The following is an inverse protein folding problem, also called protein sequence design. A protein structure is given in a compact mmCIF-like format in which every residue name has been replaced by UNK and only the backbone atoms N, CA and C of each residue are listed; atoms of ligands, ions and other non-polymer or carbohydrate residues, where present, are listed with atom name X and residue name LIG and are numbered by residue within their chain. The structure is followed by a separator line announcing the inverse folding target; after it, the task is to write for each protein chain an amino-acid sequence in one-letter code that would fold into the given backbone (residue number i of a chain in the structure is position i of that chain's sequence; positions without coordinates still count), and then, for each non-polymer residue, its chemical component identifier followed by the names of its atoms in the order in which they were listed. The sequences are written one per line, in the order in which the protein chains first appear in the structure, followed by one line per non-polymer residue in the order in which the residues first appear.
data_IF_701168419234
#
_entry.id   IF_701168419234
#
_cell.length_a   1.000
_cell.length_b   1.000
_cell.length_c   1.000
_cell.angle_alpha   90.00
_cell.angle_beta   90.00
_cell.angle_gamma   90.00
#
_symmetry.space_group_name_H-M   'P 1'
#
loop_
_entity.id
_entity.type
_entity.pdbx_description
1 polymer ?
#
# COMPACT_ATOMS: atom_id res chain seq x y z
N UNK A 1 -16.90 41.79 -42.80
CA UNK A 1 -17.42 39.79 -42.41
C UNK A 1 -16.61 39.30 -41.43
N UNK A 2 -15.44 39.92 -41.09
CA UNK A 2 -14.29 39.15 -40.38
C UNK A 2 -14.44 39.27 -39.07
N UNK A 3 -15.24 40.45 -39.01
CA UNK A 3 -15.33 41.00 -37.56
C UNK A 3 -16.30 40.21 -36.48
N UNK A 4 -17.75 39.70 -37.47
CA UNK A 4 -19.08 39.11 -36.92
C UNK A 4 -18.10 37.88 -36.25
N UNK A 5 -17.38 37.07 -37.37
CA UNK A 5 -16.93 34.94 -36.95
C UNK A 5 -16.55 35.54 -35.65
N UNK A 6 -15.72 35.93 -35.16
CA UNK A 6 -14.78 35.97 -33.99
C UNK A 6 -15.55 36.41 -32.54
N UNK A 7 -16.43 37.23 -33.19
CA UNK A 7 -17.50 37.49 -32.07
C UNK A 7 -18.36 36.15 -31.37
N UNK A 8 -18.54 35.60 -32.54
CA UNK A 8 -19.79 34.32 -32.05
C UNK A 8 -18.57 33.47 -31.70
N UNK A 9 -17.35 33.32 -31.83
CA UNK A 9 -16.32 32.29 -31.69
C UNK A 9 -16.08 32.47 -29.67
N UNK A 10 -15.78 33.32 -29.45
CA UNK A 10 -15.61 33.84 -28.15
C UNK A 10 -16.55 33.88 -27.11
N UNK A 11 -17.83 33.85 -27.85
CA UNK A 11 -19.26 33.97 -26.92
C UNK A 11 -19.11 32.23 -26.87
N UNK A 12 -19.25 31.49 -27.80
CA UNK A 12 -19.42 29.98 -27.78
C UNK A 12 -18.11 29.28 -27.15
N UNK A 13 -16.86 30.10 -26.77
CA UNK A 13 -15.99 29.59 -26.13
C UNK A 13 -16.22 29.68 -24.80
N UNK A 14 -16.59 30.66 -23.95
CA UNK A 14 -17.38 31.29 -23.13
C UNK A 14 -18.40 31.04 -22.37
N UNK A 15 -19.79 30.26 -23.00
CA UNK A 15 -20.80 29.70 -22.63
C UNK A 15 -20.19 28.05 -22.65
N UNK A 16 -19.20 27.61 -23.34
CA UNK A 16 -18.40 26.38 -22.92
C UNK A 16 -17.87 26.14 -22.06
N UNK A 17 -17.27 27.30 -21.29
CA UNK A 17 -16.41 26.96 -20.02
C UNK A 17 -17.48 27.54 -18.48
N UNK A 18 -17.90 28.39 -18.82
CA UNK A 18 -19.00 28.39 -17.84
C UNK A 18 -20.07 27.36 -17.80
N UNK A 19 -20.44 26.84 -18.46
CA UNK A 19 -21.19 25.53 -18.71
C UNK A 19 -20.29 24.10 -17.83
N UNK A 20 -18.81 23.91 -18.07
CA UNK A 20 -18.54 23.42 -17.42
C UNK A 20 -17.85 23.29 -15.91
N UNK A 21 -17.92 25.03 -15.61
CA UNK A 21 -17.44 25.20 -14.74
C UNK A 21 -19.00 25.25 -13.40
N UNK A 22 -20.32 25.37 -14.19
CA UNK A 22 -21.13 25.21 -13.37
C UNK A 22 -21.28 23.43 -13.54
N UNK A 23 -20.86 22.64 -14.35
CA UNK A 23 -20.83 21.16 -14.29
C UNK A 23 -20.10 20.86 -13.45
N UNK A 24 -19.28 21.24 -12.58
CA UNK A 24 -17.75 20.91 -12.02
C UNK A 24 -18.09 21.25 -10.49
N UNK A 25 -19.18 22.79 -10.38
CA UNK A 25 -19.65 22.90 -9.29
C UNK A 25 -20.85 22.14 -8.61
N UNK A 26 -21.99 21.90 -9.77
CA UNK A 26 -22.81 21.02 -9.59
C UNK A 26 -21.98 19.06 -9.15
N UNK A 27 -21.25 18.97 -9.59
CA UNK A 27 -20.44 17.70 -9.14
C UNK A 27 -20.08 17.50 -7.67
N UNK A 28 -19.57 18.82 -7.23
CA UNK A 28 -19.19 18.86 -6.28
C UNK A 28 -19.93 19.32 -5.29
N UNK A 29 -20.83 19.99 -5.45
CA UNK A 29 -22.26 19.97 -4.29
C UNK A 29 -22.66 18.55 -4.36
N UNK A 30 -22.91 17.95 -5.37
CA UNK A 30 -23.51 16.36 -5.12
C UNK A 30 -22.73 15.38 -4.45
N UNK A 31 -21.23 15.80 -4.60
CA UNK A 31 -20.41 14.88 -4.10
C UNK A 31 -20.59 15.33 -2.17
N UNK A 32 -20.48 16.45 -1.73
CA UNK A 32 -20.90 17.14 -0.84
C UNK A 32 -22.34 16.82 -0.07
N UNK A 33 -23.18 16.52 -0.92
CA UNK A 33 -24.23 16.15 -0.15
C UNK A 33 -24.29 14.76 0.39
N UNK A 34 -23.89 13.95 -0.81
CA UNK A 34 -23.86 12.18 0.00
C UNK A 34 -22.75 11.97 1.02
N UNK A 35 -21.67 12.93 1.66
CA UNK A 35 -20.93 13.26 2.44
C UNK A 35 -21.37 12.80 4.08
N UNK A 36 -22.33 13.12 4.18
CA UNK A 36 -22.97 13.23 5.46
C UNK A 36 -23.90 11.55 5.25
N UNK A 37 -24.34 11.65 4.12
CA UNK A 37 -25.40 10.66 4.45
C UNK A 37 -24.02 9.11 4.55
N UNK A 38 -23.19 9.50 3.66
CA UNK A 38 -22.16 8.41 4.12
C UNK A 38 -21.54 8.18 5.19
N UNK A 39 -20.63 9.39 6.13
CA UNK A 39 -20.87 9.43 7.54
C UNK A 39 -21.77 8.77 8.29
N UNK A 40 -22.98 9.03 8.21
CA UNK A 40 -23.90 8.55 8.84
C UNK A 40 -24.36 7.13 9.09
N UNK A 41 -24.07 6.61 7.51
CA UNK A 41 -24.18 5.19 7.90
C UNK A 41 -23.17 4.78 8.16
N UNK A 42 -21.74 4.95 7.91
CA UNK A 42 -20.15 4.59 8.70
C UNK A 42 -20.69 4.49 9.61
N UNK A 43 -21.17 5.85 11.00
CA UNK A 43 -21.35 5.86 11.91
C UNK A 43 -22.58 4.69 12.67
N UNK A 44 -23.48 4.44 12.06
CA UNK A 44 -24.42 3.41 12.16
C UNK A 44 -24.14 1.88 12.03
N UNK A 45 -22.95 1.82 11.24
CA UNK A 45 -22.83 0.58 11.04
C UNK A 45 -21.20 -0.25 11.85
N UNK A 46 -21.11 0.62 12.91
CA UNK A 46 -19.94 0.43 14.10
C UNK A 46 -18.56 0.66 12.23
N UNK A 47 -18.30 1.82 11.91
CA UNK A 47 -17.17 2.18 11.39
C UNK A 47 -17.24 0.87 9.92
N UNK A 48 -18.26 0.93 9.63
CA UNK A 48 -18.38 -0.65 7.95
C UNK A 48 -18.37 -1.78 8.78
N UNK A 49 -18.71 -2.14 10.02
CA UNK A 49 -18.20 -3.21 10.39
C UNK A 49 -19.21 -4.32 10.19
N UNK A 50 -20.55 -3.98 10.28
CA UNK A 50 -22.03 -4.20 9.94
C UNK A 50 -21.80 -4.74 8.79
N UNK A 51 -21.55 -3.72 8.05
CA UNK A 51 -21.59 -3.92 6.21
C UNK A 51 -20.58 -4.99 5.78
N UNK A 52 -19.50 -5.06 6.18
CA UNK A 52 -18.71 -6.04 6.29
C UNK A 52 -19.10 -7.64 6.18
N UNK A 53 -19.81 -7.85 7.92
CA UNK A 53 -20.48 -8.40 8.25
C UNK A 53 -21.82 -9.38 7.39
N UNK A 54 -22.39 -8.21 6.82
CA UNK A 54 -23.84 -8.39 5.84
C UNK A 54 -22.86 -8.69 4.72
N UNK A 55 -22.88 -8.36 4.12
CA UNK A 55 -21.80 -8.74 2.53
C UNK A 55 -20.98 -9.90 2.26
N UNK A 56 -20.05 -9.90 3.22
CA UNK A 56 -18.91 -11.37 3.50
C UNK A 56 -19.49 -11.89 4.05
N UNK A 57 -20.27 -12.21 5.11
CA UNK A 57 -20.57 -13.10 6.04
C UNK A 57 -19.52 -13.28 7.27
N UNK A 58 -19.53 -14.32 8.14
CA UNK A 58 -18.78 -14.64 9.13
C UNK A 58 -17.31 -14.47 9.19
N UNK A 59 -17.28 -15.17 7.82
CA UNK A 59 -15.80 -15.36 7.35
C UNK A 59 -14.67 -14.61 7.29
N UNK A 60 -15.23 -13.20 6.83
CA UNK A 60 -14.18 -12.15 7.10
C UNK A 60 -14.22 -11.80 8.37
N UNK A 61 -14.49 -12.32 9.32
CA UNK A 61 -14.21 -12.16 10.56
C UNK A 61 -13.18 -12.73 11.25
N UNK A 62 -12.65 -13.69 10.79
CA UNK A 62 -11.43 -14.76 10.81
C UNK A 62 -10.16 -13.76 10.57
N UNK A 63 -9.08 -14.11 11.70
CA UNK A 63 -7.75 -13.36 11.76
C UNK A 63 -7.02 -13.34 9.81
N UNK A 64 -7.28 -14.59 9.06
CA UNK A 64 -7.52 -14.68 7.78
C UNK A 64 -8.23 -15.32 6.92
N UNK A 65 -9.04 -14.73 6.13
CA UNK A 65 -10.03 -15.44 5.44
C UNK A 65 -9.19 -15.44 3.74
N UNK A 66 -10.13 -16.36 3.11
CA UNK A 66 -9.36 -16.07 1.42
C UNK A 66 -10.52 -15.16 0.73
N UNK A 67 -9.95 -14.98 -0.16
CA UNK A 67 -10.42 -13.54 -1.10
C UNK A 67 -11.75 -14.25 -1.34
N UNK A 68 -12.59 -13.43 -1.33
CA UNK A 68 -14.17 -13.08 -1.61
C UNK A 68 -14.13 -13.29 -3.00
N UNK A 69 -13.32 -12.35 -3.55
CA UNK A 69 -13.57 -11.74 -5.04
C UNK A 69 -12.45 -12.48 -6.30
N UNK A 70 -11.54 -13.83 -5.46
CA UNK A 70 -10.80 -14.43 -6.75
C UNK A 70 -11.08 -15.85 -6.38
N UNK A 71 -11.31 -16.90 -7.69
CA UNK A 71 -11.32 -17.86 -8.28
C UNK A 71 -9.90 -18.64 -7.44
N UNK A 72 -9.88 -19.64 -6.90
CA UNK A 72 -8.65 -20.24 -7.01
C UNK A 72 -8.09 -20.28 -5.35
N UNK A 73 -8.36 -19.03 -4.92
CA UNK A 73 -7.38 -18.55 -3.56
C UNK A 73 -7.27 -20.11 -2.48
N UNK A 74 -6.02 -20.14 -3.04
CA UNK A 74 -5.91 -21.65 -1.77
C UNK A 74 -5.29 -21.27 -0.84
N UNK A 75 -4.83 -19.97 -0.34
CA UNK A 75 -3.96 -19.49 0.84
C UNK A 75 -4.83 -18.18 1.11
N UNK A 76 -5.57 -18.15 2.58
CA UNK A 76 -6.23 -17.24 3.42
C UNK A 76 -5.23 -15.82 3.19
N UNK A 77 -5.14 -14.59 2.24
CA UNK A 77 -4.69 -14.09 1.94
C UNK A 77 -5.55 -12.34 2.30
N UNK A 78 -6.82 -11.85 2.93
CA UNK A 78 -7.32 -11.08 3.32
C UNK A 78 -7.64 -10.99 4.77
N UNK A 79 -7.84 -9.87 5.36
CA UNK A 79 -7.59 -9.51 6.71
C UNK A 79 -8.58 -8.26 6.89
N UNK A 80 -9.18 -8.09 7.82
CA UNK A 80 -10.08 -6.71 8.02
C UNK A 80 -9.39 -6.25 9.74
N UNK A 81 -8.69 -4.80 8.92
CA UNK A 81 -8.14 -3.80 9.93
C UNK A 81 -9.02 -2.84 10.36
N UNK A 82 -8.87 -2.26 11.48
CA UNK A 82 -9.44 -1.28 12.19
C UNK A 82 -8.58 0.10 12.17
N UNK A 83 -9.17 1.22 10.97
CA UNK A 83 -8.10 2.14 11.14
C UNK A 83 -8.81 3.19 11.54
N UNK A 84 -7.79 4.08 12.04
CA UNK A 84 -8.02 5.30 12.85
C UNK A 84 -7.37 6.20 12.79
N UNK A 85 -7.79 7.03 11.53
CA UNK A 85 -7.16 8.77 11.56
C UNK A 85 -7.30 9.62 12.31
N UNK A 86 -6.42 10.29 12.77
CA UNK A 86 -6.44 11.65 13.90
C UNK A 86 -7.59 12.33 13.40
N UNK A 87 -8.40 12.73 14.34
CA UNK A 87 -9.03 13.53 13.64
C UNK A 87 -10.40 13.14 12.93
N UNK A 88 -10.34 11.78 12.48
CA UNK A 88 -11.47 11.44 12.09
C UNK A 88 -12.67 9.91 12.49
N UNK A 89 -13.77 9.82 12.32
CA UNK A 89 -14.22 8.54 12.15
C UNK A 89 -13.36 7.45 11.64
N UNK A 90 -12.92 6.58 12.83
CA UNK A 90 -12.53 4.96 12.57
C UNK A 90 -13.17 4.54 11.91
N UNK A 91 -12.62 3.56 10.70
CA UNK A 91 -13.33 2.68 9.90
C UNK A 91 -12.54 0.84 9.60
N UNK A 92 -13.04 0.48 9.20
CA UNK A 92 -12.71 -0.79 8.95
C UNK A 92 -12.29 -0.71 7.45
N UNK A 93 -11.26 -1.56 7.15
CA UNK A 93 -10.58 -1.81 5.66
C UNK A 93 -10.56 -3.45 5.53
N UNK A 94 -10.75 -3.73 4.66
CA UNK A 94 -10.37 -5.26 4.28
C UNK A 94 -9.17 -5.05 3.30
N UNK A 95 -8.42 -5.32 3.60
CA UNK A 95 -6.61 -5.76 2.96
C UNK A 95 -6.93 -7.37 1.84
N UNK A 96 -6.62 -7.04 1.23
CA UNK A 96 -6.54 -8.79 0.60
C UNK A 96 -4.56 -8.51 -0.24
N UNK A 97 -3.97 -9.29 0.45
CA UNK A 97 -2.21 -9.32 0.53
C UNK A 97 -2.22 -9.98 -1.02
N UNK A 98 -2.90 -10.18 -1.78
CA UNK A 98 -2.84 -11.44 -2.47
C UNK A 98 -3.02 -10.57 -3.98
N UNK A 99 -4.16 -9.73 -3.78
CA UNK A 99 -4.60 -8.37 -4.92
C UNK A 99 -4.96 -7.23 -4.28
N UNK A 100 -4.22 -6.19 -4.32
CA UNK A 100 -4.24 -4.78 -3.49
C UNK A 100 -5.83 -4.13 -4.03
N UNK A 101 -6.13 -4.62 -5.78
CA UNK A 101 -7.57 -4.53 -5.96
C UNK A 101 -8.91 -4.95 -5.62
N UNK A 102 -8.55 -6.09 -4.52
CA UNK A 102 -9.62 -6.41 -4.20
C UNK A 102 -9.96 -5.85 -2.95
N UNK A 103 -8.93 -5.11 -2.05
CA UNK A 103 -9.34 -4.07 -0.72
C UNK A 103 -10.07 -2.99 -1.10
N UNK A 104 -10.30 -2.67 -0.19
CA UNK A 104 -11.27 -1.16 0.41
C UNK A 104 -11.80 -1.20 1.44
N UNK A 105 -12.43 -0.15 1.75
CA UNK A 105 -13.36 0.49 2.73
C UNK A 105 -14.86 -0.76 2.42
N UNK A 106 -15.40 -0.54 3.55
CA UNK A 106 -16.73 -1.70 3.71
C UNK A 106 -17.36 -0.80 2.39
N UNK A 107 -17.62 0.27 2.04
CA UNK A 107 -19.03 0.60 0.53
C UNK A 107 -18.02 0.11 -0.32
N UNK A 108 -16.67 0.28 -0.96
CA UNK A 108 -16.04 -0.32 -1.92
C UNK A 108 -16.53 -1.76 -2.29
N UNK A 109 -16.41 -2.71 -0.90
CA UNK A 109 -16.49 -3.89 -0.54
C UNK A 109 -17.58 -3.93 -1.33
N UNK A 110 -18.76 -3.43 -0.49
CA UNK A 110 -20.24 -3.30 -0.63
C UNK A 110 -20.45 -2.91 -2.39
N UNK A 111 -20.26 -2.64 -2.80
CA UNK A 111 -19.80 -1.58 -4.21
C UNK A 111 -19.76 -2.96 -4.98
N UNK A 112 -18.23 -3.74 -4.73
CA UNK A 112 -18.06 -4.71 -5.53
C UNK A 112 -19.06 -5.93 -5.37
N UNK A 113 -19.47 -6.55 -4.10
CA UNK A 113 -20.16 -7.69 -4.22
C UNK A 113 -21.88 -7.53 -4.68
N UNK A 114 -21.71 -6.19 -4.99
CA UNK A 114 -23.66 -5.99 -5.65
C UNK A 114 -23.14 -5.41 -7.11
N UNK A 115 -21.68 -5.59 -7.69
CA UNK A 115 -21.26 -5.70 -9.24
C UNK A 115 -21.74 -4.06 -9.54
N UNK A 116 -21.70 -2.65 -8.78
CA UNK A 116 -21.66 -1.45 -8.98
C UNK A 116 -20.22 -0.87 -9.24
N UNK A 117 -19.88 0.21 -9.54
CA UNK A 117 -18.70 1.11 -9.39
C UNK A 117 -18.89 1.96 -8.22
N UNK A 118 -18.02 2.08 -7.43
CA UNK A 118 -17.60 2.79 -6.44
C UNK A 118 -17.94 4.52 -6.86
N UNK A 119 -17.14 4.46 -7.67
CA UNK A 119 -16.69 6.30 -8.61
C UNK A 119 -18.34 6.30 -9.26
N UNK A 120 -19.04 5.61 -9.75
CA UNK A 120 -20.01 6.46 -10.94
C UNK A 120 -21.54 6.09 -10.12
N UNK A 121 -21.49 4.85 -9.71
CA UNK A 121 -22.78 4.63 -8.21
C UNK A 121 -22.83 4.97 -6.66
N UNK A 122 -22.34 5.51 -6.61
CA UNK A 122 -22.14 6.15 -5.27
C UNK A 122 -23.12 6.56 -4.45
N UNK A 123 -24.14 6.98 -4.96
CA UNK A 123 -25.51 7.32 -4.48
C UNK A 123 -26.29 6.14 -4.15
N UNK A 124 -26.26 5.03 -5.18
CA UNK A 124 -27.30 3.54 -5.45
C UNK A 124 -26.27 2.82 -4.19
N UNK A 125 -25.13 3.10 -4.31
CA UNK A 125 -24.14 2.19 -3.15
C UNK A 125 -24.79 2.38 -1.77
N UNK A 126 -24.44 3.82 -1.36
CA UNK A 126 -25.37 4.29 -0.02
C UNK A 126 -26.91 4.01 0.38
N UNK A 127 -27.56 4.17 -0.91
CA UNK A 127 -29.08 3.86 -0.63
C UNK A 127 -29.39 1.90 -0.80
N UNK A 128 -28.61 1.73 -1.30
CA UNK A 128 -28.58 0.10 -1.40
C UNK A 128 -27.92 -0.44 0.16
N UNK A 129 -26.90 0.39 0.58
CA UNK A 129 -26.65 -0.22 2.25
C UNK A 129 -28.01 0.22 3.20
N UNK A 130 -28.34 1.34 2.93
CA UNK A 130 -28.95 1.52 3.70
C UNK A 130 -30.25 0.80 3.90
N UNK A 131 -30.60 0.32 2.44
CA UNK A 131 -32.14 -0.58 2.68
C UNK A 131 -31.46 -1.84 3.14
N UNK A 132 -30.65 -2.70 2.57
CA UNK A 132 -30.16 -3.97 3.15
C UNK A 132 -30.11 -3.78 4.17
N UNK A 133 -29.20 -2.93 5.33
CA UNK A 133 -29.15 -2.79 6.71
C UNK A 133 -29.95 -2.29 7.84
N UNK A 134 -31.00 -1.61 7.03
CA UNK A 134 -32.70 -1.15 7.94
C UNK A 134 -32.14 0.03 8.55
N UNK A 135 -31.24 0.82 7.88
CA UNK A 135 -30.46 2.01 8.79
C UNK A 135 -31.46 3.10 8.49
N UNK A 136 -32.44 3.23 7.68
CA UNK A 136 -33.28 4.65 7.45
C UNK A 136 -32.50 6.04 7.57
N UNK A 137 -31.13 6.01 7.18
CA UNK A 137 -30.57 6.89 6.42
C UNK A 137 -31.29 8.38 5.59
N UNK A 138 -31.37 7.34 4.43
CA UNK A 138 -32.19 8.28 3.35
C UNK A 138 -34.02 8.65 3.87
N UNK A 139 -34.35 9.53 3.03
CA UNK A 139 -35.43 10.21 3.94
C UNK A 139 -36.72 9.29 3.29
N UNK A 140 -36.62 8.63 2.15
CA UNK A 140 -37.65 7.56 1.87
C UNK A 140 -37.50 6.44 2.62
N UNK A 141 -36.67 5.98 3.46
CA UNK A 141 -36.55 4.74 3.67
C UNK A 141 -36.67 4.76 5.89
N UNK A 142 -36.74 6.09 5.96
CA UNK A 142 -37.48 6.71 7.02
C UNK A 142 -38.33 5.97 7.58
N UNK A 143 -38.51 5.28 8.32
CA UNK A 143 -40.26 4.85 9.21
C UNK A 143 -40.28 3.66 8.60
N UNK A 144 -39.43 3.16 7.58
CA UNK A 144 -40.26 1.37 7.05
C UNK A 144 -39.46 0.11 7.35
N UNK A 145 -38.90 0.41 7.99
CA UNK A 145 -38.58 -0.85 8.69
C UNK A 145 -38.78 -1.37 9.99
N UNK A 146 -39.45 -2.13 9.73
CA UNK A 146 -39.71 -3.34 11.12
C UNK A 146 -39.09 -3.79 11.88
N UNK A 147 -38.12 -3.91 11.34
CA UNK A 147 -36.87 -5.23 11.79
C UNK A 147 -35.91 -5.08 11.02
N UNK A 148 -34.47 -4.93 11.71
CA UNK A 148 -32.85 -4.56 11.69
C UNK A 148 -32.35 -5.47 11.69
N UNK A 149 -31.51 -5.94 10.31
CA UNK A 149 -30.23 -7.08 10.65
C UNK A 149 -29.60 -6.94 12.01
N UNK A 150 -29.38 -8.03 12.78
CA UNK A 150 -28.48 -7.72 14.15
C UNK A 150 -27.41 -8.46 14.33
N UNK A 151 -26.37 -7.35 14.53
CA UNK A 151 -24.90 -8.10 14.66
C UNK A 151 -24.70 -8.08 15.73
N UNK A 152 -23.91 -9.31 16.13
CA UNK A 152 -23.27 -9.07 17.70
C UNK A 152 -21.60 -8.95 17.46
N UNK A 153 -22.16 -7.18 17.54
CA UNK A 153 -20.81 -6.07 17.33
C UNK A 153 -19.74 -6.75 18.63
N UNK A 154 -20.05 -6.97 19.79
CA UNK A 154 -19.31 -7.28 20.68
C UNK A 154 -18.25 -8.54 20.64
N UNK A 155 -18.97 -9.81 20.09
CA UNK A 155 -18.11 -10.92 19.85
C UNK A 155 -17.55 -10.50 18.57
N UNK A 156 -18.02 -9.79 17.32
CA UNK A 156 -17.09 -9.77 16.55
C UNK A 156 -15.58 -8.88 16.72
N UNK A 157 -16.15 -7.45 17.20
CA UNK A 157 -14.71 -6.96 17.99
C UNK A 157 -13.97 -7.82 19.15
N UNK A 158 -13.97 -9.02 20.00
CA UNK A 158 -13.48 -9.64 20.69
C UNK A 158 -12.75 -10.49 19.34
N UNK A 159 -13.35 -11.18 18.73
CA UNK A 159 -12.92 -11.96 17.61
C UNK A 159 -11.60 -11.13 16.50
N UNK A 160 -11.93 -10.08 15.88
CA UNK A 160 -10.92 -9.04 15.38
C UNK A 160 -9.83 -8.61 16.45
N UNK A 161 -10.24 -8.24 17.72
CA UNK A 161 -9.60 -8.08 18.72
C UNK A 161 -8.32 -9.15 19.23
N UNK A 162 -8.96 -10.34 19.35
CA UNK A 162 -7.62 -11.50 19.24
C UNK A 162 -7.02 -11.96 17.94
N UNK A 163 -6.98 -10.68 17.16
CA UNK A 163 -6.48 -11.02 15.95
C UNK A 163 -5.21 -10.06 15.77
N UNK A 164 -5.20 -8.60 16.69
CA UNK A 164 -4.60 -7.50 16.82
C UNK A 164 -3.36 -8.69 17.18
N UNK A 165 -2.58 -9.12 16.23
CA UNK A 165 -0.85 -9.34 16.51
C UNK A 165 -1.11 -8.23 18.03
N UNK A 166 -0.61 -8.91 19.13
CA UNK A 166 -0.17 -7.95 20.21
C UNK A 166 1.31 -6.64 19.68
N UNK A 167 0.62 -5.60 19.74
CA UNK A 167 1.89 -5.05 18.66
C UNK A 167 3.10 -4.71 19.74
N UNK A 168 4.30 -4.82 18.58
CA UNK A 168 5.46 -5.31 19.36
C UNK A 168 5.70 -3.51 19.77
N UNK A 169 5.62 -3.33 20.95
CA UNK A 169 5.96 -1.70 21.79
C UNK A 169 7.26 -1.44 21.79
N UNK A 170 8.13 -2.47 22.05
CA UNK A 170 9.66 -1.98 22.08
C UNK A 170 10.64 -2.75 21.97
N UNK A 171 10.87 -3.00 21.08
CA UNK A 171 12.42 -4.01 21.04
C UNK A 171 13.83 -3.30 21.61
N UNK A 172 14.72 -4.55 21.65
CA UNK A 172 15.94 -4.39 22.07
C UNK A 172 16.97 -5.18 21.36
N UNK A 173 18.04 -4.62 20.54
CA UNK A 173 18.29 -5.09 19.17
C UNK A 173 19.93 -5.29 20.48
N UNK A 174 20.88 -6.48 19.77
CA UNK A 174 21.91 -6.70 19.87
C UNK A 174 23.02 -6.91 18.75
N UNK A 175 23.39 -5.55 18.31
CA UNK A 175 24.14 -5.22 17.10
C UNK A 175 25.43 -5.73 17.01
N UNK A 176 25.88 -6.48 16.06
CA UNK A 176 27.35 -7.33 15.33
C UNK A 176 27.76 -6.77 14.71
N UNK A 177 29.12 -6.75 14.53
CA UNK A 177 29.85 -6.50 12.91
C UNK A 177 29.37 -7.92 11.80
N UNK A 178 29.58 -7.36 11.04
CA UNK A 178 29.28 -8.13 9.93
C UNK A 178 30.57 -9.62 9.85
N UNK A 179 29.80 -10.38 9.92
CA UNK A 179 30.86 -11.76 9.50
C UNK A 179 30.94 -11.87 8.31
N UNK A 180 32.37 -12.07 7.32
CA UNK A 180 32.58 -12.52 6.28
C UNK A 180 31.59 -13.31 5.48
N UNK A 181 30.90 -13.76 5.96
CA UNK A 181 29.58 -14.57 5.03
C UNK A 181 28.21 -14.11 4.39
N UNK A 182 28.21 -13.21 6.13
CA UNK A 182 26.94 -11.93 5.96
C UNK A 182 27.80 -10.62 4.59
N UNK A 183 28.57 -10.56 4.52
CA UNK A 183 29.26 -9.81 3.59
C UNK A 183 29.23 -10.35 1.83
N UNK A 184 29.79 -11.79 1.99
CA UNK A 184 29.70 -12.43 1.15
C UNK A 184 27.83 -12.12 0.66
N UNK A 185 27.03 -12.80 1.38
CA UNK A 185 25.32 -12.67 0.97
C UNK A 185 25.05 -11.36 0.72
N UNK A 186 25.46 -10.26 0.92
CA UNK A 186 25.14 -8.95 0.35
C UNK A 186 25.84 -8.73 -0.70
N UNK A 187 27.12 -8.92 -1.27
CA UNK A 187 27.93 -8.66 -1.79
C UNK A 187 27.58 -9.00 -3.29
N UNK A 188 26.94 -10.99 -3.10
CA UNK A 188 26.31 -11.25 -3.89
C UNK A 188 25.21 -10.52 -5.10
N UNK A 189 24.81 -9.36 -4.07
CA UNK A 189 23.64 -8.78 -5.00
C UNK A 189 24.24 -7.37 -5.56
N UNK A 190 25.51 -6.89 -5.00
CA UNK A 190 26.16 -5.99 -5.59
C UNK A 190 25.93 -5.23 -4.73
N UNK A 191 25.38 -5.30 -2.87
CA UNK A 191 25.33 -4.62 -2.00
C UNK A 191 26.52 -4.11 -1.28
N UNK A 192 27.31 -3.14 -1.13
CA UNK A 192 28.52 -3.07 -0.15
C UNK A 192 28.10 -2.56 1.27
N UNK A 193 29.20 -2.81 1.95
CA UNK A 193 29.18 -3.03 3.34
C UNK A 193 28.95 -1.66 3.60
N UNK A 194 29.65 -0.08 2.73
CA UNK A 194 28.83 1.04 2.61
C UNK A 194 27.78 1.53 2.83
N UNK A 195 27.17 1.43 1.59
CA UNK A 195 25.65 0.93 1.55
C UNK A 195 24.94 0.67 2.78
N UNK A 196 24.98 -0.40 3.20
CA UNK A 196 24.37 -1.20 4.26
C UNK A 196 24.90 -0.14 5.57
N UNK A 197 25.68 0.28 5.88
CA UNK A 197 25.79 1.43 7.09
C UNK A 197 25.31 2.93 6.50
N UNK A 198 24.90 3.45 5.55
CA UNK A 198 24.37 4.53 5.13
C UNK A 198 22.79 3.96 4.99
N UNK A 199 22.05 2.86 4.97
CA UNK A 199 20.99 3.12 4.93
C UNK A 199 20.49 2.64 6.30
N UNK A 200 21.45 2.70 7.20
CA UNK A 200 20.88 1.95 8.76
C UNK A 200 21.01 0.52 9.15
N UNK A 201 21.80 -0.35 8.05
CA UNK A 201 21.43 -1.63 8.06
C UNK A 201 22.45 -2.44 8.75
N UNK A 202 22.06 -3.41 9.58
CA UNK A 202 22.98 -3.95 10.63
C UNK A 202 22.56 -5.34 10.66
N UNK A 203 24.01 -6.60 11.29
CA UNK A 203 24.09 -8.04 11.52
C UNK A 203 23.69 -7.91 13.17
N UNK A 204 22.18 -8.77 13.67
CA UNK A 204 21.27 -8.84 14.08
C UNK A 204 22.28 -10.06 15.16
N UNK A 205 22.97 -10.23 16.25
CA UNK A 205 22.96 -11.10 17.44
C UNK A 205 21.85 -11.41 17.80
N UNK A 206 20.94 -10.62 18.37
CA UNK A 206 20.18 -11.24 18.83
C UNK A 206 19.18 -10.04 18.71
N UNK A 207 17.19 -10.07 19.00
CA UNK A 207 16.46 -9.08 19.19
C UNK A 207 15.40 -10.00 20.46
N UNK A 208 15.41 -8.82 21.11
CA UNK A 208 14.17 -8.58 21.84
C UNK A 208 13.21 -8.21 21.88
N UNK A 209 12.01 -8.53 21.56
CA UNK A 209 10.62 -7.88 21.37
C UNK A 209 9.46 -8.37 22.30
N UNK A 210 8.92 -6.63 22.90
CA UNK A 210 8.52 -6.70 23.71
C UNK A 210 7.05 -6.50 23.05
N UNK A 211 6.29 -7.15 23.77
CA UNK A 211 4.51 -6.86 23.41
C UNK A 211 3.71 -5.71 24.15
N UNK A 212 2.59 -5.40 23.91
CA UNK A 212 1.72 -4.58 24.55
C UNK A 212 1.12 -5.23 25.56
N UNK A 213 1.32 -6.24 25.61
CA UNK A 213 0.45 -7.70 27.02
C UNK A 213 1.34 -8.01 27.67
N UNK A 214 2.47 -7.39 27.71
CA UNK A 214 3.97 -7.58 28.74
C UNK A 214 4.83 -8.85 28.47
N UNK A 215 4.43 -9.89 27.21
CA UNK A 215 5.27 -10.77 26.51
C UNK A 215 6.14 -10.62 25.71
N UNK A 216 7.26 -11.51 25.76
CA UNK A 216 8.70 -11.09 24.79
C UNK A 216 8.60 -12.12 24.27
N UNK A 217 9.09 -12.30 22.85
CA UNK A 217 10.18 -13.43 22.28
C UNK A 217 11.38 -12.16 21.97
N UNK A 218 12.46 -13.79 21.50
CA UNK A 218 14.07 -13.20 21.24
C UNK A 218 13.76 -14.34 19.92
N UNK A 219 14.91 -12.90 19.08
CA UNK A 219 15.14 -13.49 17.65
C UNK A 219 16.20 -13.13 17.79
N UNK A 220 17.03 -14.96 17.46
CA UNK A 220 18.56 -14.91 17.57
C UNK A 220 19.31 -14.97 15.88
N UNK A 221 20.17 -14.56 15.29
CA UNK A 221 20.75 -14.38 14.14
C UNK A 221 21.96 -15.78 14.17
N UNK A 222 22.05 -16.16 13.44
CA UNK A 222 23.55 -17.48 13.34
C UNK A 222 23.59 -17.33 11.33
N UNK A 223 24.01 -18.46 11.11
CA UNK A 223 25.00 -18.74 10.20
C UNK A 223 23.42 -19.40 9.01
N UNK A 224 22.52 -20.16 10.04
CA UNK A 224 22.01 -20.85 9.38
C UNK A 224 20.23 -20.21 9.31
N UNK A 225 20.39 -19.10 9.98
CA UNK A 225 19.41 -17.86 9.83
C UNK A 225 19.81 -17.35 10.25
N UNK A 226 19.87 -16.07 9.29
CA UNK A 226 20.52 -14.72 9.40
C UNK A 226 19.85 -13.55 10.04
N UNK A 227 19.71 -13.02 10.71
CA UNK A 227 19.07 -11.49 10.95
C UNK A 227 19.66 -10.16 10.31
N UNK A 228 18.98 -8.98 9.65
CA UNK A 228 19.51 -7.74 10.08
C UNK A 228 18.50 -7.11 9.80
N UNK A 229 18.85 -6.01 10.68
CA UNK A 229 17.74 -5.09 11.08
C UNK A 229 17.97 -3.64 10.36
N UNK A 230 16.82 -3.33 9.22
CA UNK A 230 16.70 -2.34 9.09
C UNK A 230 15.96 -0.94 10.21
N UNK A 231 17.37 0.05 10.92
CA UNK A 231 16.31 0.40 10.98
C UNK A 231 15.73 2.20 10.76
N UNK A 232 15.19 2.69 11.68
CA UNK A 232 14.37 3.96 10.86
C UNK A 232 14.34 4.91 12.63
N UNK A 233 13.66 5.76 12.28
CA UNK A 233 13.89 7.29 13.03
C UNK A 233 14.70 7.29 14.23
N UNK A 234 16.45 7.63 13.95
CA UNK A 234 17.20 7.15 15.14
C UNK A 234 17.18 5.81 15.77
N UNK A 235 17.00 4.37 15.23
CA UNK A 235 16.95 3.05 15.59
C UNK A 235 15.54 3.16 16.38
N UNK A 236 14.49 4.06 16.81
CA UNK A 236 13.44 4.17 17.10
C UNK A 236 12.37 2.69 16.93
N UNK A 237 12.95 2.28 15.81
CA UNK A 237 11.94 1.84 14.52
C UNK A 237 12.32 0.80 13.84
N UNK A 238 12.29 -0.73 13.77
CA UNK A 238 13.13 -1.82 13.36
C UNK A 238 12.24 -2.46 12.23
N UNK A 239 12.60 -3.33 11.45
CA UNK A 239 12.62 -4.13 10.51
C UNK A 239 13.20 -4.97 10.48
N UNK A 240 13.17 -6.32 10.93
CA UNK A 240 14.12 -7.10 10.92
C UNK A 240 14.13 -8.40 9.84
N UNK A 241 14.81 -8.64 9.15
CA UNK A 241 15.42 -9.48 7.77
C UNK A 241 15.57 -10.45 8.02
N UNK A 242 15.08 -11.61 7.99
CA UNK A 242 15.39 -13.05 7.86
C UNK A 242 15.38 -13.90 7.00
N UNK A 243 16.25 -13.94 6.16
CA UNK A 243 15.94 -14.81 4.39
C UNK A 243 16.32 -15.89 4.35
N UNK A 244 16.22 -16.26 5.41
CA UNK A 244 16.00 -18.00 5.69
C UNK A 244 15.05 -18.89 6.66
N UNK A 245 14.38 -17.52 7.00
CA UNK A 245 13.13 -17.52 7.85
C UNK A 245 12.28 -18.24 7.51
N UNK A 246 11.09 -18.91 7.85
CA UNK A 246 9.28 -18.68 7.29
C UNK A 246 9.00 -17.34 7.34
N UNK A 247 9.27 -16.70 8.67
CA UNK A 247 8.51 -15.50 8.66
C UNK A 247 9.63 -14.58 8.74
N UNK A 248 10.13 -14.36 7.82
CA UNK A 248 11.19 -13.45 6.68
C UNK A 248 11.23 -12.02 7.71
N UNK A 249 10.41 -11.69 7.37
CA UNK A 249 9.92 -10.12 8.62
C UNK A 249 9.43 -10.11 9.80
N UNK A 250 10.05 -9.65 10.59
CA UNK A 250 9.23 -8.67 11.97
C UNK A 250 9.43 -7.39 11.73
N UNK A 251 8.24 -6.66 12.68
CA UNK A 251 8.54 -4.96 13.06
C UNK A 251 8.13 -4.30 13.97
N UNK A 252 8.86 -3.52 14.73
CA UNK A 252 9.03 -3.39 15.70
C UNK A 252 9.15 -1.73 16.12
N UNK A 253 8.85 -1.26 17.08
CA UNK A 253 8.63 0.42 17.47
C UNK A 253 8.60 1.59 16.34
N UNK A 254 9.38 2.72 16.06
CA UNK A 254 8.52 3.57 15.78
C UNK A 254 8.44 3.71 14.17
N UNK A 255 8.05 2.97 13.58
CA UNK A 255 7.97 2.74 11.89
C UNK A 255 7.66 4.27 11.19
N UNK A 256 8.00 4.38 9.88
CA UNK A 256 7.35 5.88 9.68
C UNK A 256 6.21 4.92 9.00
N UNK A 257 4.91 6.33 8.63
CA UNK A 257 4.04 6.10 8.62
C UNK A 257 3.64 6.79 7.05
N UNK A 258 3.79 6.82 6.08
CA UNK A 258 3.34 5.68 5.31
C UNK A 258 4.99 4.77 5.38
N UNK A 259 5.73 3.56 5.72
CA UNK A 259 6.43 2.95 5.43
C UNK A 259 7.01 3.06 4.22
N UNK A 260 8.25 3.36 4.55
CA UNK A 260 8.95 3.99 2.91
C UNK A 260 10.53 3.95 3.16
N UNK A 261 11.16 3.30 3.02
CA UNK A 261 12.42 2.51 2.71
C UNK A 261 13.40 3.52 2.04
N UNK A 262 14.88 4.17 2.39
CA UNK A 262 15.64 4.87 1.52
C UNK A 262 14.97 6.17 1.02
N UNK A 263 14.14 7.41 1.82
CA UNK A 263 14.19 7.77 1.76
C UNK A 263 14.66 9.19 1.84
N UNK A 264 15.73 9.16 2.96
CA UNK A 264 16.42 9.99 3.56
C UNK A 264 17.48 10.23 2.44
N UNK A 265 17.95 8.78 2.21
CA UNK A 265 19.04 8.55 1.39
C UNK A 265 19.05 9.27 -0.05
N UNK A 266 17.65 9.61 -0.05
CA UNK A 266 17.75 10.07 -1.64
C UNK A 266 18.43 11.46 -1.72
N UNK A 267 19.27 11.84 -3.11
CA UNK A 267 19.59 13.25 -3.30
C UNK A 267 18.28 14.01 -3.20
N UNK A 268 18.92 15.32 -3.18
CA UNK A 268 17.70 16.41 -3.45
C UNK A 268 17.56 16.58 -4.46
N UNK A 269 17.63 16.27 -5.32
CA UNK A 269 16.87 16.15 -7.25
C UNK A 269 18.28 15.21 -7.99
N UNK A 270 17.81 15.13 -8.92
CA UNK A 270 18.55 13.96 -10.10
C UNK A 270 17.57 13.81 -11.23
N UNK A 271 18.18 12.72 -12.21
CA UNK A 271 17.59 12.56 -13.30
C UNK A 271 16.22 11.55 -12.98
N UNK A 272 16.35 10.58 -12.29
CA UNK A 272 15.45 9.52 -12.42
C UNK A 272 15.70 8.87 -10.78
N UNK A 273 14.28 8.74 -10.14
CA UNK A 273 14.28 7.93 -8.87
C UNK A 273 13.94 6.33 -9.23
N UNK A 274 14.03 5.39 -8.77
CA UNK A 274 13.21 3.89 -9.04
C UNK A 274 12.27 3.76 -7.68
N UNK A 275 11.40 2.92 -7.90
CA UNK A 275 10.23 2.93 -6.64
C UNK A 275 10.49 1.11 -7.02
N UNK A 276 10.56 0.58 -6.21
CA UNK A 276 11.15 -0.98 -5.89
C UNK A 276 9.93 -1.66 -4.79
N UNK A 277 10.53 -3.22 -5.63
CA UNK A 277 9.20 -4.21 -4.24
C UNK A 277 9.93 -4.35 -2.61
N UNK A 278 11.27 -4.30 -2.81
CA UNK A 278 11.34 -4.11 -1.72
C UNK A 278 13.21 -3.24 -1.04
N UNK A 279 13.47 -3.21 0.37
CA UNK A 279 14.50 -3.04 0.75
C UNK A 279 16.04 -3.27 0.04
N UNK A 280 15.99 -5.08 -0.18
CA UNK A 280 16.81 -5.38 -0.81
C UNK A 280 17.82 -5.03 -2.16
N UNK A 281 16.41 -4.38 -2.76
CA UNK A 281 16.33 -3.82 -4.26
C UNK A 281 16.92 -2.32 -4.32
N UNK A 282 16.29 -1.77 -3.07
CA UNK A 282 16.42 0.03 -3.05
C UNK A 282 18.10 -0.15 -2.47
N UNK A 283 18.97 -1.47 -1.84
CA UNK A 283 19.87 -1.15 -1.21
C UNK A 283 21.05 -1.55 -2.46
N UNK A 284 20.73 -2.77 -3.59
CA UNK A 284 21.47 -3.16 -4.74
C UNK A 284 21.37 -2.17 -5.80
N UNK A 285 20.60 -1.12 -6.08
CA UNK A 285 20.32 -0.03 -7.08
C UNK A 285 20.90 1.24 -6.56
N UNK A 286 21.53 1.41 -4.74
CA UNK A 286 22.27 2.28 -4.32
C UNK A 286 23.80 2.26 -4.40
N UNK A 287 23.40 0.87 -4.43
CA UNK A 287 25.36 0.59 -4.45
C UNK A 287 25.64 0.65 -5.86
N UNK A 288 25.16 1.00 -6.82
CA UNK A 288 25.35 0.99 -8.41
C UNK A 288 24.75 2.33 -8.55
N UNK A 289 25.05 3.19 -7.67
CA UNK A 289 24.66 4.98 -7.44
C UNK A 289 23.00 5.22 -8.38
N UNK A 290 22.17 4.73 -7.59
CA UNK A 290 20.93 4.98 -8.30
C UNK A 290 20.21 5.34 -7.17
N UNK A 291 19.33 5.75 -7.22
CA UNK A 291 18.61 6.70 -6.38
C UNK A 291 16.76 6.18 -6.30
N UNK A 292 16.87 5.05 -5.33
CA UNK A 292 15.85 4.01 -4.97
C UNK A 292 15.22 4.45 -3.82
N UNK A 293 13.78 3.93 -3.51
CA UNK A 293 12.75 3.65 -2.61
C UNK A 293 12.02 2.78 -2.66
N UNK A 294 11.22 2.05 -1.47
CA UNK A 294 10.77 0.64 -1.61
C UNK A 294 9.87 1.41 -0.41
N UNK A 295 8.55 1.48 -0.78
CA UNK A 295 7.24 1.10 0.59
C UNK A 295 7.21 -0.56 1.16
N UNK A 296 6.45 -0.68 2.19
CA UNK A 296 6.24 -2.18 2.53
C UNK A 296 6.31 -3.28 1.09
N UNK A 297 5.69 -2.91 0.42
CA UNK A 297 5.17 -4.12 -0.58
C UNK A 297 5.01 -3.30 -2.03
N UNK A 298 5.06 -4.03 -2.88
CA UNK A 298 4.56 -3.69 -4.07
C UNK A 298 2.49 -3.07 -3.93
N UNK A 299 2.18 -4.42 -3.12
CA UNK A 299 0.75 -4.16 -3.25
C UNK A 299 0.37 -2.77 -2.61
N UNK A 300 1.64 -2.03 -1.52
CA UNK A 300 1.09 -1.20 -0.55
C UNK A 300 0.61 0.16 -1.53
N UNK A 301 -0.39 0.57 -1.02
CA UNK A 301 -0.77 2.19 -1.21
C UNK A 301 -0.14 2.95 -1.29
N UNK A 302 0.53 3.49 -2.15
CA UNK A 302 1.45 4.59 -2.14
C UNK A 302 0.49 6.31 -2.56
N UNK A 303 0.91 6.94 -1.22
CA UNK A 303 0.40 8.68 -1.04
C UNK A 303 0.77 9.11 -2.14
N UNK A 304 -0.15 10.02 -2.56
CA UNK A 304 -0.24 10.59 -3.55
C UNK A 304 0.85 11.96 -3.78
N UNK A 305 0.77 12.29 -2.28
CA UNK A 305 1.83 13.32 -1.90
C UNK A 305 2.99 12.97 -1.82
N UNK A 306 3.56 11.41 -1.94
CA UNK A 306 4.96 11.28 -1.66
C UNK A 306 5.23 11.14 -3.76
N UNK A 307 4.16 10.79 -4.28
CA UNK A 307 4.41 10.97 -5.83
C UNK A 307 4.90 12.03 -6.36
N UNK A 308 4.01 13.41 -5.66
CA UNK A 308 4.28 14.50 -5.88
C UNK A 308 5.74 15.17 -5.79
N UNK A 309 5.92 14.89 -4.52
CA UNK A 309 7.45 15.33 -3.74
C UNK A 309 8.65 14.73 -4.41
N UNK A 310 8.39 13.30 -4.85
CA UNK A 310 9.00 13.07 -5.97
C UNK A 310 9.55 13.44 -7.69
N UNK A 311 8.29 13.83 -7.68
CA UNK A 311 8.27 14.65 -8.86
C UNK A 311 8.90 16.04 -8.95
N UNK A 312 8.79 16.47 -8.09
CA UNK A 312 9.67 17.85 -7.46
C UNK A 312 11.16 17.81 -7.55
N UNK A 313 11.41 16.05 -7.74
CA UNK A 313 12.91 16.12 -7.18
C UNK A 313 13.66 15.66 -7.86
N UNK A 314 12.96 14.72 -8.61
CA UNK A 314 13.49 13.64 -9.79
C UNK A 314 12.64 14.21 -10.93
N UNK A 315 13.53 14.06 -12.21
CA UNK A 315 12.78 14.23 -14.16
C UNK A 315 11.65 12.62 -14.02
N UNK A 316 12.05 11.74 -13.94
CA UNK A 316 11.58 10.32 -14.24
C UNK A 316 11.39 10.06 -12.33
N UNK A 317 10.06 9.37 -12.11
CA UNK A 317 9.57 8.10 -11.65
C UNK A 317 9.48 6.52 -12.24
N UNK A 318 10.58 6.06 -11.78
CA UNK A 318 10.49 4.55 -12.64
C UNK A 318 9.74 3.22 -11.31
N UNK A 319 8.94 2.66 -12.10
CA UNK A 319 8.73 1.59 -10.95
C UNK A 319 9.35 0.70 -11.64
N UNK A 320 10.35 -0.38 -10.95
CA UNK A 320 10.64 -1.05 -10.84
C UNK A 320 10.69 -2.23 -9.87
N UNK A 321 9.81 -3.21 -10.07
CA UNK A 321 9.07 -4.16 -9.42
C UNK A 321 9.17 -5.40 -9.33
N UNK A 322 9.19 -6.28 -8.84
CA UNK A 322 9.24 -8.03 -9.48
C UNK A 322 9.01 -8.33 -11.03
N UNK A 323 9.68 -9.12 -11.80
CA UNK A 323 9.21 -9.81 -13.06
C UNK A 323 8.63 -10.54 -12.85
N UNK A 324 7.58 -11.33 -11.78
CA UNK A 324 6.68 -11.68 -11.40
C UNK A 324 5.73 -11.33 -11.87
N UNK A 325 4.30 -12.61 -12.15
CA UNK A 325 2.66 -11.84 -12.30
C UNK A 325 2.41 -10.97 -11.51
N UNK A 326 2.43 -10.76 -9.66
CA UNK A 326 2.27 -9.53 -8.96
C UNK A 326 2.89 -7.86 -9.47
N UNK A 327 4.33 -8.32 -9.26
CA UNK A 327 4.92 -7.41 -9.92
C UNK A 327 4.51 -6.66 -11.28
N UNK A 328 4.46 -7.84 -12.18
CA UNK A 328 4.27 -6.73 -13.19
C UNK A 328 3.07 -6.18 -13.58
N UNK A 329 1.78 -6.77 -13.07
CA UNK A 329 0.52 -6.09 -12.50
C UNK A 329 0.42 -5.02 -11.77
N UNK A 330 1.22 -4.94 -10.26
CA UNK A 330 0.47 -3.86 -9.48
C UNK A 330 2.22 -2.94 -10.36
N UNK A 331 3.31 -3.06 -10.79
CA UNK A 331 3.64 -1.53 -11.99
C UNK A 331 2.74 -1.15 -12.88
N UNK A 332 2.41 -1.54 -13.48
CA UNK A 332 1.24 -1.46 -14.79
C UNK A 332 0.20 -0.77 -14.17
N UNK A 333 -0.74 -1.07 -13.00
CA UNK A 333 -1.34 -0.33 -12.15
C UNK A 333 -0.92 1.17 -11.44
N UNK A 334 -0.02 1.26 -11.45
CA UNK A 334 1.06 2.33 -10.57
C UNK A 334 1.17 3.25 -11.79
N UNK A 335 1.91 2.57 -13.40
CA UNK A 335 1.66 3.67 -14.06
C UNK A 335 0.59 4.14 -14.46
N UNK A 336 -0.55 3.69 -14.83
CA UNK A 336 -1.84 3.89 -15.16
C UNK A 336 -2.42 4.85 -13.94
N UNK A 337 -1.96 4.84 -12.96
CA UNK A 337 -3.10 5.40 -11.77
C UNK A 337 -2.22 6.92 -11.88
N UNK A 338 -0.57 7.09 -12.49
CA UNK A 338 0.14 8.23 -11.94
C UNK A 338 0.24 9.05 -13.23
N UNK A 339 0.27 8.38 -14.05
CA UNK A 339 0.51 8.78 -15.68
C UNK A 339 0.15 10.10 -16.51
N UNK A 340 -1.21 10.46 -15.72
CA UNK A 340 -1.45 11.29 -16.48
C UNK A 340 -1.25 12.76 -15.26
N UNK A 341 -0.37 12.99 -14.95
CA UNK A 341 -0.09 14.03 -13.62
C UNK A 341 1.54 14.07 -13.46
N UNK A 342 2.03 12.76 -13.54
CA UNK A 342 3.81 12.96 -13.40
C UNK A 342 4.55 12.15 -14.51
N UNK A 343 5.89 12.71 -14.70
CA UNK A 343 6.66 11.60 -15.74
C UNK A 343 6.43 10.20 -15.34
N UNK A 344 5.97 9.54 -15.13
CA UNK A 344 6.09 7.96 -14.46
C UNK A 344 6.42 6.83 -15.51
N UNK A 345 7.13 5.98 -15.23
CA UNK A 345 7.60 4.72 -16.12
C UNK A 345 7.12 3.64 -15.79
N UNK A 346 7.66 2.66 -16.11
CA UNK A 346 7.91 0.89 -15.29
C UNK A 346 9.02 0.54 -16.81
N UNK A 347 9.59 0.46 -15.93
CA UNK A 347 11.11 -0.67 -16.47
C UNK A 347 10.59 -2.69 -15.86
N UNK A 348 10.63 -2.74 -17.33
CA UNK A 348 10.51 -4.48 -17.03
C UNK A 348 12.13 -4.90 -16.99
N UNK A 349 12.50 -5.98 -16.00
CA UNK A 349 14.04 -6.74 -16.44
C UNK A 349 13.70 -7.62 -17.29
N UNK A 350 14.42 -8.32 -17.86
CA UNK A 350 14.49 -9.80 -18.55
C UNK A 350 15.39 -10.64 -17.77
N UNK A 351 14.16 -11.27 -16.90
CA UNK A 351 14.28 -11.98 -16.17
C UNK A 351 13.11 -13.42 -16.10
N UNK A 352 13.44 -14.01 -15.53
CA UNK A 352 11.89 -15.17 -15.86
C UNK A 352 10.83 -15.10 -15.07
N UNK A 353 11.21 -14.53 -14.07
CA UNK A 353 9.74 -14.38 -12.79
C UNK A 353 9.84 -14.93 -11.65
N UNK A 354 11.02 -16.31 -11.74
CA UNK A 354 10.93 -17.28 -11.02
C UNK A 354 11.62 -16.99 -9.52
N UNK A 355 11.36 -17.64 -8.61
CA UNK A 355 11.35 -16.97 -7.08
C UNK A 355 13.04 -16.64 -6.98
N UNK A 356 13.76 -17.15 -7.73
CA UNK A 356 15.22 -17.11 -7.98
C UNK A 356 15.75 -15.73 -8.96
N UNK A 357 15.12 -15.42 -9.63
CA UNK A 357 15.13 -14.83 -10.87
C UNK A 357 13.86 -13.81 -11.20
N UNK A 358 14.05 -12.78 -10.04
CA UNK A 358 12.56 -11.40 -10.19
C UNK A 358 12.95 -10.24 -10.43
N UNK A 359 13.77 -10.19 -9.13
CA UNK A 359 14.46 -8.57 -9.00
C UNK A 359 15.30 -7.77 -9.44
N UNK A 360 15.81 -6.85 -8.94
CA UNK A 360 16.56 -6.10 -9.39
C UNK A 360 18.36 -6.93 -8.69
N UNK A 361 17.87 -6.64 -7.20
CA UNK A 361 18.96 -7.45 -7.20
C UNK A 361 19.17 -8.58 -7.45
N UNK A 362 18.45 -9.64 -8.32
CA UNK A 362 18.74 -10.83 -8.33
C UNK A 362 19.34 -10.47 -10.43
N UNK A 363 18.87 -9.11 -10.96
CA UNK A 363 19.37 -8.99 -11.98
C UNK A 363 20.97 -8.91 -12.12
N UNK A 364 21.43 -8.11 -10.83
CA UNK A 364 22.67 -8.10 -10.66
C UNK A 364 23.93 -9.09 -9.83
N UNK A 365 22.76 -9.93 -9.19
CA UNK A 365 23.47 -11.20 -8.74
C UNK A 365 23.78 -12.47 -10.12
N UNK A 366 22.99 -12.38 -11.11
CA UNK A 366 23.33 -12.74 -12.32
C UNK A 366 25.06 -12.42 -12.95
N UNK A 367 24.66 -11.29 -12.28
CA UNK A 367 26.71 -10.64 -13.15
C UNK A 367 26.35 -9.80 -14.70
N UNK A 368 24.36 -9.17 -14.75
CA UNK A 368 24.33 -8.12 -15.50
C UNK A 368 25.05 -6.63 -14.72
N UNK A 369 25.38 -5.61 -15.84
CA UNK A 369 25.65 -4.47 -14.89
C UNK A 369 25.72 -3.47 -15.06
N UNK A 370 25.49 -2.33 -14.49
CA UNK A 370 25.16 -1.19 -14.92
C UNK A 370 24.91 -0.64 -16.20
N UNK A 371 25.53 -0.77 -16.99
CA UNK A 371 25.84 -0.14 -18.07
C UNK A 371 24.70 -1.42 -18.67
N UNK A 372 24.20 -2.79 -18.59
CA UNK A 372 22.73 -3.31 -19.61
C UNK A 372 21.99 -2.70 -18.34
N UNK A 373 21.74 -2.32 -16.76
CA UNK A 373 20.43 -1.37 -16.94
C UNK A 373 20.16 -0.50 -17.26
N UNK A 374 21.32 0.64 -17.80
CA UNK A 374 21.19 2.03 -18.55
C UNK A 374 20.90 1.70 -19.89
N UNK A 375 21.19 0.57 -20.72
CA UNK A 375 20.70 0.02 -22.32
C UNK A 375 19.34 -0.64 -21.89
N UNK A 376 18.34 -0.24 -20.65
CA UNK A 376 17.25 -0.70 -20.52
C UNK A 376 16.77 0.52 -20.56
N UNK A 377 17.03 1.46 -19.58
CA UNK A 377 16.57 2.48 -19.43
C UNK A 377 16.46 3.98 -20.39
N UNK A 378 17.03 3.37 -21.27
CA UNK A 378 17.51 3.94 -22.85
C UNK A 378 16.36 3.86 -23.41
N UNK A 379 15.68 2.43 -23.40
CA UNK A 379 14.78 1.94 -24.45
C UNK A 379 13.02 2.40 -23.85
N UNK A 380 13.42 2.75 -22.54
CA UNK A 380 11.71 3.21 -22.30
C UNK A 380 11.54 4.91 -22.63
#
# INVERSE_FOLDING_TARGET
TTLRTTFSEASNKFLTETNKTSQIANKAAKIRFYMEEYKTILKKTDGGLDIFSYYLGKECLKKKFKSPFRSGDNRPSCHLYLNEPPGEQAYYYLQDFGDSRCSGNAFAIAARVLNMSIRNDFKAVLERIDQDLCLGVFEENKGKYSSKPQFNRAAIKQEISKNKTSSIKTFMPVIQEFMSWELEYWNKYGIDVNTLRRYHVHSLRSVTFNKADGKSFNIFGSKAIPAYGYFFNDMKGIKVYRPKAENRFLYGGDLPTPYVFGWEQLQENGDMVFITGGEKDVLSLASHGYNAIAFNSETAKIPADKIKLLSQRFRKIIFLYDSDTTGIKESKSRVEEYNGNYNVFRLELPLSGTKQEKDISDYFALGRTTQDLQKLINKM
#
